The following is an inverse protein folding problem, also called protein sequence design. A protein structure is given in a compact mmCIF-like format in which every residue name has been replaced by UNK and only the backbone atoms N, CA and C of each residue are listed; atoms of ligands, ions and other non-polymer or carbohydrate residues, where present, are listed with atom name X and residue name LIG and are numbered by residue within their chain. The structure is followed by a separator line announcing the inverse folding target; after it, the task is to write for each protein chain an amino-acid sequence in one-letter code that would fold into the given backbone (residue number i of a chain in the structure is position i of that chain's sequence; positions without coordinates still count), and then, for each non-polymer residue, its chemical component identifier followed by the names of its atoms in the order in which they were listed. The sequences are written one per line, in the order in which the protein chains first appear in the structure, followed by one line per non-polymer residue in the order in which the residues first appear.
data_IF_550045003362
#
_entry.id   IF_550045003362
#
_cell.length_a   1.000
_cell.length_b   1.000
_cell.length_c   1.000
_cell.angle_alpha   90.00
_cell.angle_beta   90.00
_cell.angle_gamma   90.00
#
_symmetry.space_group_name_H-M   'P 1'
#
loop_
_entity.id
_entity.type
_entity.pdbx_description
1 polymer ?
#
# COMPACT_ATOMS: atom_id res chain seq x y z
N UNK A 1 -15.85 -13.66 -29.91
CA UNK A 1 -15.57 -15.04 -29.00
C UNK A 1 -16.69 -15.69 -28.81
N UNK A 2 -16.47 -16.89 -29.98
CA UNK A 2 -17.73 -18.17 -30.19
C UNK A 2 -17.57 -19.24 -28.91
N UNK A 3 -17.62 -18.63 -27.78
CA UNK A 3 -17.78 -19.89 -26.74
C UNK A 3 -19.46 -20.30 -26.41
N UNK A 4 -18.87 -21.30 -26.54
CA UNK A 4 -20.27 -21.90 -26.40
C UNK A 4 -21.02 -21.57 -25.25
N UNK A 5 -22.13 -22.26 -24.85
CA UNK A 5 -22.45 -21.70 -23.44
C UNK A 5 -22.54 -22.70 -22.66
N UNK A 6 -22.21 -24.23 -23.49
CA UNK A 6 -21.78 -25.26 -22.92
C UNK A 6 -20.67 -25.22 -22.25
N UNK A 7 -19.57 -24.42 -22.81
CA UNK A 7 -18.38 -24.66 -22.71
C UNK A 7 -18.04 -23.60 -21.24
N UNK A 8 -18.58 -22.50 -21.36
CA UNK A 8 -18.77 -21.41 -20.42
C UNK A 8 -19.17 -22.35 -19.02
N UNK A 9 -20.45 -23.11 -19.05
CA UNK A 9 -20.74 -23.50 -17.83
C UNK A 9 -20.30 -25.05 -17.53
N UNK A 10 -19.59 -25.44 -18.18
CA UNK A 10 -18.29 -27.06 -17.96
C UNK A 10 -17.02 -26.23 -17.60
N UNK A 11 -16.71 -25.07 -17.94
CA UNK A 11 -15.56 -24.55 -17.05
C UNK A 11 -15.59 -23.62 -15.58
N UNK A 12 -16.75 -23.72 -15.67
CA UNK A 12 -17.63 -23.14 -14.50
C UNK A 12 -18.02 -24.23 -13.24
N UNK A 13 -17.83 -25.73 -13.79
CA UNK A 13 -18.13 -26.73 -12.90
C UNK A 13 -19.97 -26.81 -13.31
N UNK A 14 -20.45 -26.61 -14.05
CA UNK A 14 -22.14 -26.21 -13.69
C UNK A 14 -22.46 -27.71 -15.20
N UNK A 15 -21.19 -28.04 -15.73
CA UNK A 15 -21.90 -29.06 -16.87
C UNK A 15 -23.11 -30.04 -16.16
N UNK A 16 -22.62 -30.63 -15.16
CA UNK A 16 -23.36 -31.37 -14.66
C UNK A 16 -25.25 -31.19 -13.79
N UNK A 17 -25.61 -29.71 -14.42
CA UNK A 17 -26.86 -29.33 -13.93
C UNK A 17 -27.55 -29.33 -14.91
N UNK A 18 -29.17 -30.13 -14.79
CA UNK A 18 -30.01 -29.83 -15.97
C UNK A 18 -30.38 -28.42 -16.06
N UNK A 19 -30.94 -28.33 -16.90
CA UNK A 19 -31.25 -27.01 -17.88
C UNK A 19 -33.00 -26.66 -17.51
N UNK A 20 -33.52 -27.96 -16.90
CA UNK A 20 -34.84 -27.85 -15.83
C UNK A 20 -34.48 -27.54 -14.30
N UNK A 21 -33.37 -27.27 -13.92
CA UNK A 21 -32.85 -27.33 -12.53
C UNK A 21 -33.64 -25.78 -11.79
N UNK A 22 -34.35 -25.39 -10.73
CA UNK A 22 -34.54 -24.38 -10.70
C UNK A 22 -33.82 -23.79 -9.89
N UNK A 23 -33.37 -22.29 -9.98
CA UNK A 23 -32.51 -21.64 -9.68
C UNK A 23 -32.17 -21.26 -8.04
N UNK A 24 -33.33 -21.62 -7.70
CA UNK A 24 -33.73 -21.74 -6.20
C UNK A 24 -32.98 -22.38 -5.21
N UNK A 25 -32.72 -23.95 -6.25
CA UNK A 25 -32.54 -25.23 -5.50
C UNK A 25 -31.08 -25.51 -5.65
N UNK A 26 -30.14 -24.09 -6.28
CA UNK A 26 -28.58 -24.02 -6.29
C UNK A 26 -27.87 -23.45 -5.46
N UNK A 27 -27.12 -24.56 -4.58
CA UNK A 27 -26.29 -23.59 -3.49
C UNK A 27 -26.18 -22.28 -3.78
N UNK A 28 -25.63 -21.63 -2.75
CA UNK A 28 -24.42 -20.37 -3.10
C UNK A 28 -23.97 -20.28 -4.20
N UNK A 29 -22.60 -21.16 -3.99
CA UNK A 29 -21.67 -21.22 -4.76
C UNK A 29 -21.81 -21.15 -6.64
N UNK A 30 -23.12 -22.22 -6.99
CA UNK A 30 -23.77 -22.52 -7.80
C UNK A 30 -24.59 -21.33 -8.60
N UNK A 31 -25.06 -20.59 -7.49
CA UNK A 31 -25.91 -19.38 -7.60
C UNK A 31 -24.59 -18.50 -8.23
N UNK A 32 -23.57 -18.09 -7.88
CA UNK A 32 -22.43 -17.17 -8.02
C UNK A 32 -21.70 -17.46 -9.69
N UNK A 33 -21.74 -18.84 -9.78
CA UNK A 33 -21.11 -19.56 -10.75
C UNK A 33 -21.83 -19.31 -12.12
N UNK A 34 -22.92 -19.32 -11.81
CA UNK A 34 -24.09 -19.29 -13.00
C UNK A 34 -24.34 -17.54 -13.49
N UNK A 35 -24.43 -17.06 -12.25
CA UNK A 35 -24.35 -15.51 -12.85
C UNK A 35 -23.28 -15.04 -13.67
N UNK A 36 -22.20 -15.30 -12.98
CA UNK A 36 -20.78 -15.08 -13.71
C UNK A 36 -21.09 -15.50 -14.90
N UNK A 37 -21.43 -16.97 -15.61
CA UNK A 37 -21.87 -17.58 -16.94
C UNK A 37 -22.59 -16.74 -17.87
N UNK A 38 -23.65 -16.12 -16.86
CA UNK A 38 -24.64 -15.67 -17.79
C UNK A 38 -24.04 -13.50 -17.88
N UNK A 39 -22.86 -13.45 -17.08
CA UNK A 39 -22.62 -11.82 -17.42
C UNK A 39 -21.62 -12.29 -18.77
N UNK A 40 -20.75 -13.38 -18.69
CA UNK A 40 -19.95 -13.72 -19.89
C UNK A 40 -20.28 -13.92 -21.06
N UNK A 41 -21.46 -14.46 -21.00
CA UNK A 41 -22.29 -15.35 -22.43
C UNK A 41 -22.81 -13.23 -23.04
N UNK A 42 -23.00 -12.68 -21.93
CA UNK A 42 -23.66 -11.48 -22.43
C UNK A 42 -22.45 -10.20 -23.31
N UNK A 43 -21.62 -10.70 -23.50
CA UNK A 43 -20.00 -10.03 -23.83
C UNK A 43 -20.44 -8.22 -23.65
N UNK A 44 -20.42 -8.02 -22.53
CA UNK A 44 -20.49 -6.62 -22.55
C UNK A 44 -19.43 -5.65 -22.55
N UNK A 45 -19.89 -4.49 -22.90
CA UNK A 45 -18.71 -3.60 -23.04
C UNK A 45 -17.45 -3.26 -21.84
N UNK A 46 -18.22 -3.13 -20.87
CA UNK A 46 -17.92 -2.90 -19.70
C UNK A 46 -18.43 -3.99 -18.77
N UNK A 47 -17.29 -4.30 -17.94
CA UNK A 47 -17.21 -5.40 -17.02
C UNK A 47 -16.97 -4.68 -15.54
N UNK A 48 -18.20 -5.27 -14.54
CA UNK A 48 -17.78 -4.94 -13.21
C UNK A 48 -17.40 -6.27 -12.16
N UNK A 49 -16.84 -6.11 -11.41
CA UNK A 49 -16.53 -7.76 -11.02
C UNK A 49 -16.21 -7.38 -9.36
N UNK A 50 -17.09 -8.06 -8.64
CA UNK A 50 -16.66 -7.28 -7.26
C UNK A 50 -16.34 -8.70 -6.74
N UNK A 51 -15.16 -9.19 -6.03
CA UNK A 51 -14.68 -10.32 -5.55
C UNK A 51 -15.03 -11.25 -6.36
N UNK A 52 -14.96 -11.43 -7.72
CA UNK A 52 -14.75 -13.07 -8.66
C UNK A 52 -14.40 -14.14 -8.02
N UNK A 53 -13.51 -14.08 -7.26
CA UNK A 53 -12.68 -15.41 -7.05
C UNK A 53 -13.18 -16.04 -5.83
N UNK A 54 -14.32 -15.32 -5.25
CA UNK A 54 -15.08 -15.98 -4.27
C UNK A 54 -15.98 -17.61 -4.76
N UNK A 55 -15.85 -18.82 -4.62
CA UNK A 55 -16.18 -19.32 -4.42
C UNK A 55 -16.00 -20.57 -5.67
N UNK A 56 -14.66 -19.62 -6.15
CA UNK A 56 -13.89 -20.55 -7.77
C UNK A 56 -12.80 -21.96 -6.96
N UNK A 57 -12.74 -22.77 -7.59
CA UNK A 57 -11.87 -23.62 -7.33
C UNK A 57 -11.00 -23.18 -8.42
N UNK A 58 -9.61 -23.69 -8.00
CA UNK A 58 -8.18 -23.84 -8.99
C UNK A 58 -8.20 -23.20 -10.30
N UNK A 59 -8.88 -24.26 -10.50
CA UNK A 59 -9.24 -24.77 -12.05
C UNK A 59 -10.32 -23.81 -13.05
N UNK A 60 -11.22 -23.52 -12.29
CA UNK A 60 -12.18 -22.35 -12.74
C UNK A 60 -11.55 -20.97 -12.46
N UNK A 61 -10.46 -20.51 -11.78
CA UNK A 61 -9.75 -19.45 -11.55
C UNK A 61 -9.03 -19.43 -12.52
N UNK A 62 -8.06 -20.01 -12.67
CA UNK A 62 -7.17 -20.23 -14.16
C UNK A 62 -8.20 -20.15 -15.36
N UNK A 63 -9.01 -20.70 -15.64
CA UNK A 63 -10.15 -20.45 -16.80
C UNK A 63 -10.37 -18.91 -16.73
N UNK A 64 -11.09 -18.47 -15.94
CA UNK A 64 -11.33 -16.67 -15.64
C UNK A 64 -10.42 -15.80 -16.09
N UNK A 65 -9.06 -16.07 -15.19
CA UNK A 65 -7.83 -15.86 -15.65
C UNK A 65 -7.70 -15.55 -17.11
N UNK A 66 -7.69 -16.61 -17.99
CA UNK A 66 -7.59 -16.52 -19.07
C UNK A 66 -8.90 -16.13 -20.09
N UNK A 67 -9.95 -16.13 -19.84
CA UNK A 67 -11.12 -15.59 -20.27
C UNK A 67 -10.93 -13.80 -20.25
N UNK A 68 -10.31 -13.49 -19.24
CA UNK A 68 -10.27 -11.88 -19.16
C UNK A 68 -9.17 -11.45 -19.58
N UNK A 69 -8.02 -12.01 -20.00
CA UNK A 69 -6.99 -11.77 -20.60
C UNK A 69 -7.36 -11.56 -21.97
N UNK A 70 -8.31 -12.52 -22.43
CA UNK A 70 -9.04 -12.12 -24.06
C UNK A 70 -10.39 -11.23 -24.06
N UNK A 71 -10.55 -10.84 -23.13
CA UNK A 71 -11.62 -9.73 -23.27
C UNK A 71 -11.39 -8.72 -23.79
N UNK A 72 -12.22 -8.11 -25.11
CA UNK A 72 -12.20 -6.93 -25.79
C UNK A 72 -12.86 -5.64 -24.40
N UNK A 73 -13.68 -6.02 -24.07
CA UNK A 73 -13.79 -4.90 -23.18
C UNK A 73 -13.21 -3.99 -21.91
N UNK A 74 -13.76 -3.27 -21.37
CA UNK A 74 -13.23 -2.69 -20.43
C UNK A 74 -13.59 -3.57 -19.02
N UNK A 75 -13.06 -3.49 -17.98
CA UNK A 75 -12.84 -4.45 -17.01
C UNK A 75 -12.54 -3.84 -16.01
N UNK A 76 -13.43 -3.39 -14.91
CA UNK A 76 -12.91 -3.11 -13.36
C UNK A 76 -13.80 -4.24 -12.21
N UNK A 77 -12.38 -4.61 -11.40
CA UNK A 77 -12.08 -5.52 -10.49
C UNK A 77 -12.02 -5.19 -9.02
N UNK A 78 -12.92 -5.68 -8.19
CA UNK A 78 -12.16 -5.32 -6.95
C UNK A 78 -11.96 -6.90 -6.44
N UNK A 79 -10.70 -7.00 -5.72
CA UNK A 79 -10.39 -8.35 -5.30
C UNK A 79 -9.58 -7.93 -4.49
N UNK A 80 -9.41 -9.50 -3.64
CA UNK A 80 -8.43 -9.79 -2.32
C UNK A 80 -7.28 -10.57 -2.76
N UNK A 81 -7.43 -11.09 -3.82
CA UNK A 81 -6.64 -12.39 -4.28
C UNK A 81 -5.28 -11.71 -5.16
N UNK A 82 -4.50 -11.42 -4.61
CA UNK A 82 -3.19 -10.52 -5.57
C UNK A 82 -2.32 -11.50 -6.27
N UNK A 83 -2.71 -12.59 -6.25
CA UNK A 83 -1.83 -13.20 -7.63
C UNK A 83 -3.12 -12.99 -8.72
N UNK A 84 -4.64 -13.26 -8.32
CA UNK A 84 -5.27 -12.98 -9.81
C UNK A 84 -5.31 -11.71 -9.83
N UNK A 85 -4.81 -10.80 -9.33
CA UNK A 85 -4.89 -9.41 -9.63
C UNK A 85 -3.29 -9.48 -10.81
N UNK A 86 -2.24 -9.59 -10.01
CA UNK A 86 -1.26 -9.91 -11.12
C UNK A 86 -0.99 -10.37 -12.36
N UNK A 87 -1.99 -11.26 -12.52
CA UNK A 87 -2.44 -12.24 -13.64
C UNK A 87 -3.56 -11.48 -14.77
N UNK A 88 -4.41 -10.67 -14.23
CA UNK A 88 -5.23 -10.44 -14.61
C UNK A 88 -5.74 -8.85 -15.26
N UNK A 89 -4.83 -7.58 -14.20
CA UNK A 89 -4.93 -6.57 -14.62
C UNK A 89 -3.52 -5.37 -15.09
N UNK A 90 -4.09 -4.56 -15.68
CA UNK A 90 -2.80 -4.20 -16.20
C UNK A 90 -2.86 -2.37 -15.16
N UNK A 91 -3.64 -2.32 -14.60
CA UNK A 91 -3.51 -0.74 -13.46
C UNK A 91 -4.12 -1.26 -12.50
N UNK A 92 -3.97 -0.54 -11.40
CA UNK A 92 -4.50 -0.85 -10.38
C UNK A 92 -5.23 0.82 -9.84
N UNK A 93 -6.44 0.73 -9.49
CA UNK A 93 -6.92 2.13 -9.19
C UNK A 93 -7.07 2.22 -7.40
N UNK A 94 -6.28 3.03 -6.75
CA UNK A 94 -6.39 3.18 -5.75
C UNK A 94 -7.10 4.12 -4.91
N UNK A 95 -7.98 3.56 -4.12
CA UNK A 95 -8.97 4.47 -3.38
C UNK A 95 -8.08 5.02 -1.92
N UNK A 96 -7.71 6.31 -1.69
CA UNK A 96 -7.22 6.83 -0.62
C UNK A 96 -8.83 7.00 0.59
N UNK A 97 -8.34 6.48 1.87
CA UNK A 97 -9.66 6.41 2.64
C UNK A 97 -9.74 7.88 3.44
N UNK A 98 -8.37 8.65 3.29
CA UNK A 98 -8.30 9.83 3.82
C UNK A 98 -8.65 10.74 3.38
N UNK A 99 -8.73 11.29 1.89
CA UNK A 99 -8.52 11.72 0.55
C UNK A 99 -10.17 11.61 0.13
N UNK A 100 -10.24 10.27 0.25
CA UNK A 100 -11.19 10.17 -0.94
C UNK A 100 -11.26 9.95 -2.44
N UNK A 101 -9.83 10.27 -2.48
CA UNK A 101 -9.25 10.61 -3.92
C UNK A 101 -8.88 8.84 -4.27
N UNK A 102 -9.13 9.37 -5.64
CA UNK A 102 -8.42 8.22 -6.53
C UNK A 102 -6.88 8.51 -7.27
N UNK A 103 -6.27 7.22 -7.31
CA UNK A 103 -4.84 7.00 -7.98
C UNK A 103 -5.31 6.07 -8.42
N UNK A 104 -4.30 6.50 -9.88
CA UNK A 104 -3.99 5.31 -10.87
C UNK A 104 -2.67 4.73 -10.79
N UNK A 105 -2.21 3.84 -10.92
CA UNK A 105 -1.08 2.95 -10.84
C UNK A 105 -1.10 1.65 -12.28
N UNK A 106 0.08 2.29 -12.71
CA UNK A 106 -0.34 1.15 -14.40
C UNK A 106 1.08 0.17 -13.73
N UNK A 107 0.27 -0.83 -14.12
CA UNK A 107 0.81 -2.02 -14.13
C UNK A 107 0.42 -3.09 -13.11
N UNK A 108 0.54 -4.25 -12.43
CA UNK A 108 -0.04 -4.91 -12.01
C UNK A 108 -0.22 -5.44 -10.64
N UNK A 109 -0.37 -5.50 -9.71
CA UNK A 109 -0.23 -5.59 -8.22
C UNK A 109 1.22 -5.46 -7.44
N UNK A 110 1.65 -6.67 -8.44
CA UNK A 110 3.60 -6.79 -7.52
C UNK A 110 4.21 -5.29 -8.64
N UNK A 111 3.63 -4.98 -9.57
CA UNK A 111 3.99 -3.05 -9.66
C UNK A 111 3.73 -1.94 -9.32
N UNK A 112 2.09 -2.24 -8.90
CA UNK A 112 1.70 -1.81 -7.82
C UNK A 112 2.44 -1.50 -5.80
N UNK A 113 2.54 -2.69 -5.55
CA UNK A 113 3.24 -2.79 -4.49
C UNK A 113 4.83 -2.31 -3.95
N UNK A 114 5.55 -2.10 -5.49
CA UNK A 114 6.87 -1.99 -5.70
C UNK A 114 7.01 -0.41 -5.66
N UNK A 115 5.94 0.36 -6.43
CA UNK A 115 5.93 1.76 -6.66
C UNK A 115 5.44 2.34 -5.24
N UNK A 116 4.56 1.83 -4.54
CA UNK A 116 3.98 2.16 -2.82
C UNK A 116 5.39 1.83 -2.37
N UNK A 117 6.11 0.61 -2.05
CA UNK A 117 7.36 0.61 -1.36
C UNK A 117 8.21 1.71 -1.39
N UNK A 118 8.82 2.04 -2.57
CA UNK A 118 9.64 3.56 -3.64
C UNK A 118 9.14 4.39 -2.83
N UNK A 119 7.85 4.69 -2.69
CA UNK A 119 7.27 6.17 -2.40
C UNK A 119 7.22 6.10 -1.02
N UNK A 120 6.93 5.12 0.02
CA UNK A 120 7.72 5.18 0.88
C UNK A 120 8.89 5.36 1.92
N UNK A 121 9.99 4.47 1.12
CA UNK A 121 11.20 4.90 1.20
C UNK A 121 11.33 6.27 0.97
N UNK A 122 11.17 6.72 -0.33
CA UNK A 122 11.32 8.02 -0.67
C UNK A 122 11.23 9.47 0.80
N UNK A 123 9.70 8.89 0.66
CA UNK A 123 8.90 10.18 2.04
C UNK A 123 9.67 9.78 3.43
N UNK A 124 10.09 8.88 3.82
CA UNK A 124 11.16 8.56 4.77
C UNK A 124 12.41 8.80 4.98
N UNK A 125 12.91 8.63 3.63
CA UNK A 125 14.73 9.48 3.24
C UNK A 125 14.05 10.85 3.48
N UNK A 126 13.40 11.44 2.42
CA UNK A 126 13.32 13.02 3.11
C UNK A 126 12.92 13.40 4.07
N UNK A 127 12.37 12.68 4.98
CA UNK A 127 11.70 13.17 6.57
C UNK A 127 12.85 12.94 7.34
N UNK A 128 14.22 12.05 6.85
CA UNK A 128 15.04 11.93 7.91
C UNK A 128 15.97 13.27 7.81
N UNK A 129 16.05 13.53 5.99
CA UNK A 129 16.60 14.25 5.89
C UNK A 129 16.33 15.55 6.09
N UNK A 130 15.60 15.84 6.07
CA UNK A 130 14.50 17.14 6.74
C UNK A 130 15.34 17.49 8.16
N UNK A 131 15.15 16.27 9.28
CA UNK A 131 14.92 16.00 10.48
C UNK A 131 16.52 15.93 10.89
N UNK A 132 17.55 15.75 10.03
CA UNK A 132 19.30 16.34 10.26
C UNK A 132 19.17 17.66 9.92
N UNK A 133 18.66 17.59 8.87
CA UNK A 133 18.43 19.85 9.19
C UNK A 133 17.94 20.71 9.83
N UNK A 134 16.31 20.35 10.19
CA UNK A 134 16.13 20.79 11.43
C UNK A 134 17.34 20.74 12.13
N UNK A 135 18.08 19.42 13.20
CA UNK A 135 18.69 19.29 14.03
C UNK A 135 19.99 20.42 14.19
N UNK A 136 20.81 20.08 13.03
CA UNK A 136 21.96 21.01 12.62
C UNK A 136 21.79 22.71 12.68
N UNK A 137 20.72 23.32 12.44
CA UNK A 137 20.24 24.35 12.29
C UNK A 137 19.71 24.75 13.76
N UNK A 138 19.29 24.09 14.89
CA UNK A 138 19.33 24.21 16.20
C UNK A 138 20.56 24.09 16.71
N UNK A 139 21.71 23.25 16.62
CA UNK A 139 23.05 22.95 16.79
C UNK A 139 23.46 24.54 16.63
N UNK A 140 23.56 24.97 15.55
CA UNK A 140 24.38 26.26 14.62
C UNK A 140 23.65 27.23 15.53
N UNK A 141 22.38 27.38 15.56
CA UNK A 141 21.89 28.89 16.59
C UNK A 141 22.58 28.75 18.20
N UNK A 142 22.27 27.52 18.77
CA UNK A 142 22.95 27.13 20.24
C UNK A 142 24.36 27.72 20.40
N UNK A 143 24.87 27.01 19.36
CA UNK A 143 26.35 27.43 19.27
C UNK A 143 26.93 28.88 18.86
N UNK A 144 25.91 29.43 18.14
CA UNK A 144 26.14 30.63 17.79
C UNK A 144 25.62 31.69 18.90
N UNK A 145 24.99 31.36 19.80
CA UNK A 145 24.25 31.69 21.16
C UNK A 145 25.28 31.87 22.04
N UNK A 146 25.84 30.67 22.41
CA UNK A 146 26.71 30.23 23.32
C UNK A 146 28.40 31.32 23.21
N UNK A 147 28.32 31.39 21.62
CA UNK A 147 29.77 32.32 21.79
C UNK A 147 29.24 33.59 21.74
N UNK A 148 28.21 34.55 21.60
CA UNK A 148 27.65 35.26 22.11
C UNK A 148 27.90 36.13 23.55
N UNK A 149 27.23 34.40 24.31
CA UNK A 149 27.44 34.79 25.77
C UNK A 149 28.90 35.46 26.13
N UNK A 150 29.48 34.04 25.81
CA UNK A 150 30.94 33.88 25.91
C UNK A 150 31.59 35.42 26.21
N UNK A 151 31.37 35.56 24.46
CA UNK A 151 31.67 37.27 24.20
C UNK A 151 31.87 38.40 25.30
N UNK A 152 30.08 38.02 25.56
CA UNK A 152 29.44 39.25 26.53
C UNK A 152 30.25 38.91 28.19
N UNK A 153 30.28 37.61 28.25
CA UNK A 153 31.10 37.56 29.69
C UNK A 153 32.24 37.80 30.25
N UNK A 154 33.07 37.47 29.53
CA UNK A 154 34.55 37.32 29.29
C UNK A 154 35.39 39.11 28.89
N UNK A 155 33.90 40.32 28.64
CA UNK A 155 34.34 41.69 28.14
C UNK A 155 34.15 42.69 29.28
N UNK A 156 35.57 43.47 29.02
CA UNK A 156 35.42 44.20 30.32
C UNK A 156 34.87 45.34 30.00
N UNK A 157 34.18 46.17 30.31
CA UNK A 157 33.10 47.55 30.25
C UNK A 157 34.10 48.65 29.51
N UNK A 158 34.98 48.24 29.07
CA UNK A 158 36.33 49.16 28.74
C UNK A 158 36.44 48.90 27.02
N UNK A 159 35.61 48.07 26.50
CA UNK A 159 36.13 47.48 24.81
C UNK A 159 34.82 47.58 24.29
N UNK A 160 34.77 49.10 23.86
CA UNK A 160 33.21 49.31 23.09
C UNK A 160 33.44 48.12 21.02
N UNK A 161 34.60 48.40 21.16
CA UNK A 161 34.40 46.90 19.54
C UNK A 161 34.33 45.78 20.35
N UNK A 162 34.27 44.86 21.34
CA UNK A 162 34.04 43.54 21.63
C UNK A 162 32.31 43.53 21.88
N UNK A 163 31.98 44.50 22.17
CA UNK A 163 30.24 44.92 22.86
C UNK A 163 30.01 45.07 21.45
N UNK A 164 30.27 45.51 20.41
CA UNK A 164 29.61 45.66 18.82
C UNK A 164 29.56 44.14 18.33
N UNK A 165 30.65 43.74 18.50
CA UNK A 165 31.29 42.13 18.06
C UNK A 165 30.16 41.05 18.21
N UNK A 166 29.80 41.39 20.40
CA UNK A 166 28.64 40.53 20.64
C UNK A 166 27.64 41.14 20.27
N UNK A 167 27.00 42.41 19.94
CA UNK A 167 25.70 42.34 19.50
C UNK A 167 25.58 41.40 18.11
N UNK A 168 26.74 41.70 17.37
CA UNK A 168 26.44 41.32 15.67
C UNK A 168 26.49 40.00 15.83
N UNK A 169 26.90 39.10 16.39
CA UNK A 169 26.74 37.73 16.73
C UNK A 169 25.27 37.42 16.96
N UNK A 170 24.98 37.81 18.07
CA UNK A 170 23.66 37.61 18.27
C UNK A 170 22.30 38.27 17.68
N UNK A 171 22.74 39.04 16.81
CA UNK A 171 21.39 39.06 16.01
C UNK A 171 21.82 38.82 14.70
N UNK A 172 22.87 37.62 14.53
CA UNK A 172 23.21 36.48 13.55
C UNK A 172 22.57 35.18 13.99
N UNK A 173 22.43 35.04 15.33
CA UNK A 173 21.70 34.13 15.88
C UNK A 173 20.48 33.90 15.91
N UNK A 174 19.79 35.54 16.19
CA UNK A 174 17.75 35.55 15.75
C UNK A 174 17.68 35.69 14.10
N UNK A 175 18.68 35.77 13.33
CA UNK A 175 18.22 36.13 11.94
C UNK A 175 18.10 34.44 11.48
N UNK A 176 19.17 33.57 12.33
CA UNK A 176 18.89 32.00 11.72
C UNK A 176 18.11 31.31 12.62
N UNK A 177 17.54 31.55 13.83
CA UNK A 177 16.31 31.68 14.44
C UNK A 177 14.93 31.67 13.71
N UNK A 178 15.17 33.01 12.83
CA UNK A 178 13.74 33.38 12.37
C UNK A 178 13.60 32.60 10.80
N UNK A 179 14.69 32.31 10.45
CA UNK A 179 15.29 31.04 9.04
C UNK A 179 14.64 29.73 9.31
N UNK A 180 14.70 29.29 11.04
CA UNK A 180 14.25 27.74 11.45
C UNK A 180 12.94 28.33 11.25
N UNK A 181 12.15 29.20 11.83
CA UNK A 181 10.99 29.34 12.04
C UNK A 181 10.22 29.12 10.64
N UNK A 182 10.44 29.95 10.02
CA UNK A 182 9.94 29.93 8.26
C UNK A 182 10.21 28.83 7.60
N UNK A 183 11.14 27.99 7.82
CA UNK A 183 11.32 26.54 7.06
C UNK A 183 10.18 25.69 8.09
N UNK A 184 10.23 25.23 9.40
CA UNK A 184 9.14 25.00 10.19
C UNK A 184 7.96 25.04 9.99
N UNK A 185 7.27 26.46 9.28
CA UNK A 185 6.29 27.17 8.83
C UNK A 185 5.39 26.69 7.16
N UNK A 186 6.71 26.46 6.76
CA UNK A 186 6.86 25.77 5.10
C UNK A 186 5.92 24.54 5.15
N UNK A 187 4.91 24.49 4.17
CA UNK A 187 4.81 23.65 3.68
C UNK A 187 5.36 22.80 2.47
N UNK A 188 6.83 22.87 2.68
CA UNK A 188 7.57 22.06 2.24
C UNK A 188 8.19 20.64 3.45
N UNK A 189 7.89 20.87 4.48
CA UNK A 189 7.42 20.00 5.48
C UNK A 189 6.79 18.10 5.05
N UNK A 190 8.00 17.50 5.31
CA UNK A 190 7.14 15.86 4.86
C UNK A 190 6.63 15.45 6.49
N UNK A 191 5.71 15.27 6.31
CA UNK A 191 5.31 14.57 7.32
C UNK A 191 5.52 13.55 7.56
N UNK A 192 5.41 12.14 8.69
CA UNK A 192 6.38 11.21 9.02
C UNK A 192 5.69 10.19 8.61
N UNK A 193 5.97 9.15 7.46
CA UNK A 193 5.00 8.10 6.79
C UNK A 193 4.57 7.57 7.90
N UNK A 194 2.72 7.51 7.89
CA UNK A 194 2.44 6.55 8.99
C UNK A 194 2.69 4.98 8.61
N UNK A 195 3.15 4.39 9.60
CA UNK A 195 3.86 2.90 9.49
C UNK A 195 2.39 2.03 8.64
N UNK A 196 2.68 1.45 7.91
CA UNK A 196 1.82 0.47 8.11
C UNK A 196 1.30 -0.18 9.09
N UNK A 197 0.01 -0.64 8.89
CA UNK A 197 -0.40 -1.76 10.55
C UNK A 197 0.27 -3.06 10.10
N UNK A 198 1.27 -3.20 10.83
CA UNK A 198 1.71 -4.51 10.65
C UNK A 198 1.62 -5.14 12.10
N UNK A 199 0.98 -6.56 11.83
CA UNK A 199 0.77 -7.22 12.96
C UNK A 199 2.21 -7.66 13.57
N UNK A 200 2.91 -7.63 14.40
CA UNK A 200 4.11 -8.20 14.78
C UNK A 200 3.45 -9.66 15.16
N UNK A 201 3.36 -10.63 14.92
CA UNK A 201 3.33 -11.82 14.98
C UNK A 201 4.67 -12.15 16.14
N UNK A 202 4.77 -12.55 17.14
CA UNK A 202 5.99 -12.73 18.00
C UNK A 202 5.62 -14.07 18.52
N UNK A 203 6.31 -15.38 17.89
CA UNK A 203 6.06 -16.54 18.30
C UNK A 203 7.45 -16.76 19.25
N UNK A 204 6.86 -17.08 20.80
CA UNK A 204 7.97 -17.17 21.18
C UNK A 204 8.62 -18.80 20.47
N UNK A 205 9.80 -18.83 20.37
CA UNK A 205 10.25 -20.02 20.34
C UNK A 205 10.26 -21.11 21.14
N UNK A 206 9.51 -22.27 20.83
CA UNK A 206 9.10 -23.42 21.78
C UNK A 206 10.89 -23.73 22.09
N UNK A 207 10.33 -24.33 23.48
CA UNK A 207 11.85 -24.76 24.09
C UNK A 207 12.06 -25.86 23.50
N UNK A 208 11.35 -26.92 23.08
CA UNK A 208 11.95 -28.20 22.17
C UNK A 208 11.12 -28.16 20.74
N UNK A 209 11.77 -27.97 19.78
CA UNK A 209 11.35 -28.33 18.38
C UNK A 209 11.41 -29.45 18.21
N UNK A 210 10.21 -30.53 18.13
CA UNK A 210 10.22 -31.77 17.76
C UNK A 210 10.13 -32.04 16.44
N UNK A 211 10.94 -33.23 15.73
CA UNK A 211 11.45 -33.22 14.52
C UNK A 211 10.44 -33.59 13.57
N UNK A 212 9.31 -34.08 14.56
CA UNK A 212 7.93 -34.11 13.89
C UNK A 212 6.80 -33.23 14.07
N UNK A 213 6.61 -32.61 13.18
CA UNK A 213 5.77 -31.38 13.33
C UNK A 213 4.13 -31.77 13.22
N UNK A 214 4.23 -32.80 12.29
CA UNK A 214 2.95 -33.12 12.13
C UNK A 214 2.81 -34.89 11.93
N UNK A 215 2.45 -35.63 12.56
CA UNK A 215 2.04 -37.06 12.46
C UNK A 215 0.60 -37.56 12.33
N UNK A 216 0.05 -37.90 10.78
CA UNK A 216 -0.96 -38.53 10.86
C UNK A 216 -0.59 -40.02 10.68
N UNK A 217 -1.90 -40.73 11.46
CA UNK A 217 -2.09 -42.28 10.98
C UNK A 217 -3.29 -42.40 11.28
N UNK A 218 -4.00 -43.03 9.53
CA UNK A 218 -5.06 -43.12 9.37
C UNK A 218 -6.17 -41.96 9.15
N UNK A 219 -5.40 -41.27 8.44
CA UNK A 219 -6.14 -39.94 8.47
C UNK A 219 -7.15 -40.14 6.90
N UNK A 220 -8.31 -40.19 6.79
CA UNK A 220 -9.60 -40.09 5.85
C UNK A 220 -9.79 -38.47 6.22
N UNK A 221 -9.64 -38.26 4.65
CA UNK A 221 -10.70 -36.84 4.23
C UNK A 221 -11.39 -37.24 3.40
N UNK A 222 -12.87 -37.14 3.41
CA UNK A 222 -13.85 -37.05 3.04
C UNK A 222 -14.45 -35.54 2.75
N UNK A 223 -14.76 -35.40 1.71
CA UNK A 223 -15.92 -34.37 1.28
C UNK A 223 -17.66 -34.61 1.88
#
# INVERSE_FOLDING_TARGET
FDYQPADILASLGLAGLSTDHLVGELSGGQKTRLLLARLLLQSPHLLLLDEPTNHLDIAMLEWLEDWLQRFHGAVLIVSHDRAFLDNTVSSILELDPSTHGLRLFPGNYSDYTEQKLSEQNHQLQTFHDQQAKIRRMREDIVRTKQQSLEVELTTTSREPGVRRYAKKVAKKALSREKKLERYLESDDLVERPRPSWQIKLDFAAPDHVSRDVLVTENLSIGY
#
